data_IF_109031617385
#
_entry.id   IF_109031617385
#
_cell.length_a   1.000
_cell.length_b   1.000
_cell.length_c   1.000
_cell.angle_alpha   90.00
_cell.angle_beta   90.00
_cell.angle_gamma   90.00
#
_symmetry.space_group_name_H-M   'P 1'
#
loop_
_entity.id
_entity.type
_entity.pdbx_description
1 polymer ?
#
# COMPACT_ATOMS: atom_id res chain seq x y z
N UNK A 1 22.06 8.85 2.14
CA UNK A 1 23.03 8.44 1.51
C UNK A 1 24.29 8.38 2.82
N UNK A 2 24.43 9.22 3.26
CA UNK A 2 25.55 9.62 4.44
C UNK A 2 25.36 9.50 5.75
N UNK A 3 24.20 9.02 6.07
CA UNK A 3 23.61 8.42 7.31
C UNK A 3 23.00 9.97 8.55
N UNK A 4 23.04 11.19 7.72
CA UNK A 4 22.20 12.25 8.26
C UNK A 4 20.75 11.98 8.19
N UNK A 5 20.24 12.33 9.88
CA UNK A 5 18.61 12.40 10.04
C UNK A 5 17.84 13.07 9.27
N UNK A 6 16.96 13.15 8.89
CA UNK A 6 16.31 14.55 8.05
C UNK A 6 15.11 14.68 8.91
N UNK A 7 14.45 15.42 9.97
CA UNK A 7 12.82 15.75 10.28
C UNK A 7 12.72 16.55 9.94
N UNK A 8 11.28 16.64 9.04
CA UNK A 8 10.10 17.67 9.08
C UNK A 8 9.59 18.17 10.23
N UNK A 9 9.75 19.69 10.37
CA UNK A 9 9.42 19.82 11.81
C UNK A 9 8.49 21.03 11.14
N UNK A 10 7.13 19.77 10.95
CA UNK A 10 5.93 20.54 10.56
C UNK A 10 5.48 21.96 11.06
N UNK A 11 5.07 21.72 12.32
CA UNK A 11 5.21 23.16 13.02
C UNK A 11 5.58 24.67 12.97
N UNK A 12 6.56 24.21 12.61
CA UNK A 12 8.07 25.24 12.96
C UNK A 12 8.28 25.64 11.47
N UNK A 13 7.90 24.81 10.32
CA UNK A 13 7.90 24.87 9.03
C UNK A 13 9.11 24.66 8.57
N UNK A 14 9.92 23.52 8.86
CA UNK A 14 11.70 23.64 8.83
C UNK A 14 11.61 22.35 8.58
N UNK A 15 12.80 22.26 7.84
CA UNK A 15 13.59 20.61 7.54
C UNK A 15 14.88 21.13 8.21
N UNK A 16 15.11 20.21 9.44
CA UNK A 16 16.37 19.99 9.93
C UNK A 16 17.00 18.82 9.54
N UNK A 17 18.48 18.83 9.96
CA UNK A 17 19.28 17.50 10.24
C UNK A 17 19.90 17.39 11.35
N UNK A 18 20.44 16.03 11.55
CA UNK A 18 21.00 15.61 12.45
C UNK A 18 22.28 14.63 12.15
N UNK A 19 23.24 15.41 12.33
CA UNK A 19 24.43 14.76 11.60
C UNK A 19 24.90 13.41 12.62
N UNK A 20 25.19 12.61 12.03
CA UNK A 20 25.06 11.07 12.22
C UNK A 20 26.37 10.89 13.38
N UNK A 21 27.32 11.62 13.09
CA UNK A 21 28.27 11.47 13.66
C UNK A 21 28.52 12.27 15.02
N UNK A 22 28.37 13.32 14.99
CA UNK A 22 28.26 14.69 15.87
C UNK A 22 26.82 14.51 16.60
N UNK A 23 25.49 14.17 16.37
CA UNK A 23 24.64 14.20 16.40
C UNK A 23 23.82 15.61 16.97
N UNK A 24 24.83 16.68 16.40
CA UNK A 24 24.44 17.94 15.86
C UNK A 24 23.32 18.41 14.95
N UNK A 25 22.45 18.88 15.66
CA UNK A 25 21.21 19.21 14.91
C UNK A 25 21.32 20.71 14.24
N UNK A 26 21.08 21.04 13.14
CA UNK A 26 21.55 22.28 12.16
C UNK A 26 19.83 22.34 11.42
N UNK A 27 19.68 23.60 10.64
CA UNK A 27 18.76 23.61 9.51
C UNK A 27 19.48 23.55 8.03
N UNK A 28 18.78 22.55 7.24
CA UNK A 28 18.56 22.82 6.12
C UNK A 28 18.14 23.65 4.95
N UNK A 29 16.52 23.77 5.63
CA UNK A 29 16.12 24.83 4.79
C UNK A 29 14.54 25.43 6.53
N UNK A 30 14.79 27.07 6.36
CA UNK A 30 14.22 27.80 7.38
C UNK A 30 12.96 27.96 6.29
N UNK A 31 11.76 27.95 6.56
CA UNK A 31 10.67 28.39 5.99
C UNK A 31 10.01 28.84 6.69
N UNK A 32 9.86 29.31 8.11
CA UNK A 32 9.19 29.94 9.39
C UNK A 32 8.79 31.51 9.15
N UNK A 33 9.73 32.52 8.55
CA UNK A 33 9.29 33.86 8.51
C UNK A 33 8.98 34.43 6.78
N UNK A 34 8.95 33.33 6.13
CA UNK A 34 8.24 33.60 4.51
C UNK A 34 6.69 33.29 4.17
N UNK A 35 5.78 34.13 3.92
CA UNK A 35 4.92 33.81 3.49
C UNK A 35 4.36 33.78 1.66
N UNK A 36 5.03 33.21 0.98
CA UNK A 36 4.29 32.92 -0.75
C UNK A 36 3.80 31.32 -0.74
N UNK A 37 3.07 31.53 -1.46
CA UNK A 37 2.79 30.12 -2.30
C UNK A 37 3.50 29.80 -3.08
N UNK A 38 4.21 30.34 -3.99
CA UNK A 38 4.97 30.20 -4.86
C UNK A 38 6.62 29.95 -4.64
N UNK A 39 6.89 30.91 -3.64
CA UNK A 39 8.15 29.80 -3.06
C UNK A 39 8.06 28.57 -2.62
N UNK A 40 9.45 28.13 -3.03
CA UNK A 40 9.59 26.54 -2.35
C UNK A 40 10.30 26.59 -1.36
N UNK A 41 10.69 27.67 -0.84
CA UNK A 41 11.54 27.84 0.73
C UNK A 41 10.07 27.98 1.83
N UNK A 42 9.67 28.30 1.20
CA UNK A 42 7.88 28.49 2.61
C UNK A 42 7.14 27.21 2.08
N UNK A 43 7.43 26.30 3.30
CA UNK A 43 6.73 25.18 3.14
C UNK A 43 5.40 25.96 4.56
N UNK A 44 4.56 25.36 4.50
CA UNK A 44 2.99 25.72 4.89
C UNK A 44 3.09 24.58 5.79
N UNK A 45 2.81 23.30 5.65
CA UNK A 45 2.46 22.19 6.34
C UNK A 45 3.78 20.48 5.94
N UNK A 46 4.63 20.76 5.86
CA UNK A 46 5.72 19.48 5.64
C UNK A 46 5.23 18.45 6.35
N UNK A 47 4.79 17.78 5.62
CA UNK A 47 4.49 16.21 6.77
C UNK A 47 5.47 15.28 6.65
N UNK A 48 5.76 14.97 5.56
CA UNK A 48 7.11 13.38 5.72
C UNK A 48 7.98 13.87 4.30
N UNK A 49 8.84 13.55 4.88
CA UNK A 49 10.03 13.79 3.37
C UNK A 49 10.73 12.05 3.33
N UNK A 50 11.49 11.88 1.95
CA UNK A 50 12.75 11.27 1.78
C UNK A 50 13.19 11.90 1.12
N UNK A 51 14.75 10.68 0.93
CA UNK A 51 15.75 10.92 -0.01
C UNK A 51 16.41 10.49 -0.98
N UNK A 52 17.17 10.69 -1.81
CA UNK A 52 17.11 10.20 -3.13
C UNK A 52 18.74 9.58 -2.89
N UNK A 53 19.35 9.30 -3.84
CA UNK A 53 20.47 8.34 -4.40
C UNK A 53 21.70 9.79 -4.21
N UNK A 54 21.20 11.12 -4.33
CA UNK A 54 22.01 11.96 -4.60
C UNK A 54 22.14 13.34 -3.38
N UNK A 55 21.46 12.59 -2.41
CA UNK A 55 21.02 13.32 -1.02
C UNK A 55 19.85 14.77 -1.22
N UNK A 56 19.42 14.69 -2.44
CA UNK A 56 18.31 15.20 -2.10
C UNK A 56 17.04 15.21 -1.62
N UNK A 57 16.47 16.08 -0.91
CA UNK A 57 15.36 15.66 0.03
C UNK A 57 14.10 16.21 -0.54
N UNK A 58 13.51 15.27 -0.87
CA UNK A 58 11.93 15.43 -1.30
C UNK A 58 10.63 15.74 0.11
N UNK A 59 9.97 16.74 0.01
CA UNK A 59 9.02 16.91 1.22
C UNK A 59 7.89 17.48 0.97
N UNK A 60 6.65 16.40 1.34
CA UNK A 60 5.21 16.45 1.05
C UNK A 60 5.18 17.72 2.03
N UNK A 61 3.88 18.99 1.06
CA UNK A 61 3.69 20.24 1.39
C UNK A 61 2.49 20.15 1.40
N UNK A 62 1.67 19.73 2.62
CA UNK A 62 0.36 19.12 2.87
C UNK A 62 -0.83 20.51 2.27
N UNK A 63 -0.26 21.58 2.89
CA UNK A 63 -1.24 22.72 2.55
C UNK A 63 -1.46 23.39 1.24
N UNK A 64 -0.43 22.69 0.38
CA UNK A 64 -0.03 23.50 -1.27
C UNK A 64 0.00 22.29 -1.85
N UNK A 65 -0.63 21.31 -1.35
CA UNK A 65 -0.33 19.93 -2.13
C UNK A 65 0.77 19.98 -3.24
N UNK A 66 1.50 19.85 -2.98
CA UNK A 66 3.16 19.64 -3.95
C UNK A 66 3.92 18.72 -2.99
N UNK A 67 4.58 18.32 -3.76
CA UNK A 67 6.21 17.88 -3.71
C UNK A 67 7.68 19.01 -3.50
N UNK A 68 8.19 19.27 -2.53
CA UNK A 68 9.38 19.93 -2.70
C UNK A 68 10.24 19.77 -2.57
N UNK A 69 11.46 19.82 -3.47
CA UNK A 69 12.94 19.32 -3.63
C UNK A 69 13.89 20.25 -3.38
N UNK A 70 14.71 19.47 -2.12
CA UNK A 70 15.79 20.61 -1.56
C UNK A 70 17.17 19.64 -1.99
N UNK A 71 18.01 20.63 -2.21
CA UNK A 71 19.35 19.54 -2.75
C UNK A 71 20.11 19.80 -1.29
N UNK A 72 21.22 18.98 -1.19
CA UNK A 72 22.34 19.07 0.09
C UNK A 72 22.90 20.45 0.41
N UNK A 73 22.86 21.38 -0.98
CA UNK A 73 23.16 22.93 -0.17
C UNK A 73 22.06 23.54 0.10
N UNK A 74 20.96 23.13 0.34
CA UNK A 74 19.65 24.29 0.73
C UNK A 74 19.22 24.59 -0.11
N UNK A 75 19.31 24.26 -1.61
CA UNK A 75 18.21 24.62 -2.72
C UNK A 75 16.74 24.39 -2.54
N UNK A 76 16.09 25.13 -2.65
CA UNK A 76 14.63 24.38 -2.36
C UNK A 76 13.84 24.79 -3.98
N UNK A 77 13.48 23.97 -4.75
CA UNK A 77 12.45 23.64 -5.57
C UNK A 77 10.88 23.36 -5.73
N UNK A 78 9.89 23.52 -6.64
CA UNK A 78 9.11 22.48 -6.79
C UNK A 78 9.11 21.61 -7.56
N UNK A 79 9.20 20.53 -7.44
CA UNK A 79 9.69 19.16 -7.95
C UNK A 79 8.40 18.71 -8.74
N UNK A 80 7.24 18.73 -8.38
CA UNK A 80 5.79 18.13 -8.85
C UNK A 80 4.23 18.82 -7.82
N UNK A 81 3.55 18.91 -8.57
CA UNK A 81 2.21 19.15 -7.82
C UNK A 81 2.22 21.18 -7.92
N UNK A 82 1.33 22.24 -7.97
CA UNK A 82 1.11 23.20 -7.34
C UNK A 82 -0.57 23.63 -7.86
N UNK A 83 -1.26 23.79 -6.41
CA UNK A 83 -2.59 24.12 -6.47
C UNK A 83 -2.36 25.04 -4.85
N UNK A 84 -2.55 26.26 -5.96
CA UNK A 84 -3.01 27.44 -4.24
C UNK A 84 -4.38 27.51 -3.87
N UNK A 85 -5.34 26.40 -4.58
CA UNK A 85 -6.74 26.19 -3.96
C UNK A 85 -6.97 24.99 -3.22
N UNK A 86 -5.63 23.98 -3.41
CA UNK A 86 -5.80 22.58 -2.85
C UNK A 86 -6.68 21.77 -3.88
N UNK A 87 -6.61 20.18 -3.37
CA UNK A 87 -7.69 19.60 -3.88
C UNK A 87 -8.21 18.87 -5.21
N UNK A 88 -6.82 19.33 -6.14
CA UNK A 88 -7.33 18.60 -7.44
C UNK A 88 -6.23 17.19 -8.08
N UNK A 89 -6.77 16.31 -8.81
CA UNK A 89 -6.35 15.08 -9.12
C UNK A 89 -6.11 14.73 -10.62
N UNK A 90 -4.32 15.37 -11.01
CA UNK A 90 -4.30 15.30 -12.36
C UNK A 90 -2.70 14.48 -12.40
N UNK A 91 -2.84 13.51 -13.37
CA UNK A 91 -1.15 13.34 -13.76
C UNK A 91 -0.51 14.00 -14.72
N UNK A 92 0.38 14.58 -14.81
CA UNK A 92 1.48 15.36 -15.63
C UNK A 92 2.79 15.63 -15.20
N UNK A 93 3.35 16.20 -16.10
CA UNK A 93 4.66 17.08 -15.80
C UNK A 93 5.38 17.99 -14.33
N UNK A 94 5.93 17.43 -13.67
CA UNK A 94 6.41 18.65 -12.69
C UNK A 94 5.18 19.26 -12.20
N UNK A 95 4.65 20.56 -12.07
CA UNK A 95 3.63 21.74 -11.37
C UNK A 95 2.47 21.42 -12.73
N UNK A 96 2.46 20.56 -13.75
CA UNK A 96 1.40 20.44 -14.25
C UNK A 96 0.52 19.88 -13.58
N UNK A 97 0.97 18.73 -12.79
CA UNK A 97 0.28 17.83 -12.04
C UNK A 97 0.03 18.54 -10.97
N UNK A 98 -1.50 17.89 -10.41
CA UNK A 98 -2.01 18.05 -8.95
C UNK A 98 -2.10 16.84 -7.96
N UNK A 99 -2.41 16.75 -6.65
CA UNK A 99 -2.19 16.26 -5.61
C UNK A 99 -3.77 16.59 -4.59
N UNK A 100 -4.29 15.70 -4.19
CA UNK A 100 -5.47 15.95 -3.78
C UNK A 100 -5.09 16.48 -2.16
N UNK A 101 -4.29 15.38 -1.51
CA UNK A 101 -3.58 15.66 -0.34
C UNK A 101 -2.17 14.36 -0.21
N UNK A 102 -1.52 15.09 -0.77
CA UNK A 102 0.11 14.55 -0.66
C UNK A 102 0.82 14.09 0.64
N UNK A 103 0.89 13.38 1.44
CA UNK A 103 0.87 12.95 2.93
C UNK A 103 2.15 12.56 2.89
N UNK A 104 2.43 11.00 2.94
CA UNK A 104 3.85 9.79 3.31
C UNK A 104 4.51 10.12 2.06
N UNK A 105 5.63 9.44 1.72
CA UNK A 105 6.03 10.03 0.82
C UNK A 105 7.39 8.78 0.76
N UNK A 106 7.75 7.85 -0.45
CA UNK A 106 8.61 6.87 -0.34
C UNK A 106 9.46 6.62 -1.48
N UNK A 107 10.64 6.18 -1.48
CA UNK A 107 11.38 6.38 -2.43
C UNK A 107 11.54 4.75 -3.04
N UNK A 108 12.02 4.32 -4.14
CA UNK A 108 12.78 3.19 -4.84
C UNK A 108 14.20 3.26 -5.00
N UNK A 109 15.02 2.08 -5.10
CA UNK A 109 16.01 2.13 -5.46
C UNK A 109 16.77 2.68 -6.80
N UNK A 110 15.96 3.24 -7.57
CA UNK A 110 15.78 4.20 -8.86
C UNK A 110 15.60 5.20 -8.73
N UNK A 111 14.96 6.04 -7.57
CA UNK A 111 14.77 7.22 -7.28
C UNK A 111 13.45 7.67 -7.84
N UNK A 112 12.51 6.54 -7.56
CA UNK A 112 11.16 7.20 -8.02
C UNK A 112 10.61 7.02 -6.87
N UNK A 113 9.49 8.05 -6.53
CA UNK A 113 8.73 8.94 -5.12
C UNK A 113 7.69 8.06 -5.57
N UNK A 114 6.72 7.67 -4.53
CA UNK A 114 6.02 7.32 -4.43
C UNK A 114 5.30 7.84 -2.92
N UNK A 115 4.12 8.52 -3.30
CA UNK A 115 3.04 9.41 -2.52
C UNK A 115 1.60 9.02 -2.27
N UNK A 116 1.42 8.99 -0.99
CA UNK A 116 -0.17 8.58 -0.45
C UNK A 116 -0.84 9.64 -1.02
N UNK A 117 -1.82 9.86 -1.42
CA UNK A 117 -2.91 10.80 -1.94
C UNK A 117 -4.24 10.68 -1.83
N UNK A 118 -4.26 10.70 -0.48
CA UNK A 118 -6.10 10.29 0.02
C UNK A 118 -6.37 11.57 0.21
N UNK A 119 -7.77 11.39 0.02
CA UNK A 119 -8.53 12.60 0.18
C UNK A 119 -9.35 12.47 2.38
N UNK A 120 -8.27 13.11 2.39
CA UNK A 120 -9.02 12.79 4.41
C UNK A 120 -10.80 13.32 4.56
N UNK A 121 -11.42 12.24 5.09
CA UNK A 121 -12.81 12.08 5.43
C UNK A 121 -13.03 13.49 6.36
N UNK A 122 -12.06 13.38 6.75
CA UNK A 122 -12.63 14.97 7.95
C UNK A 122 -12.53 16.40 6.99
N UNK A 123 -11.39 16.20 6.68
CA UNK A 123 -11.14 17.59 5.62
C UNK A 123 -12.25 18.65 5.24
N UNK A 124 -11.81 19.70 5.92
CA UNK A 124 -12.85 20.83 5.63
C UNK A 124 -12.46 20.84 4.17
N UNK A 125 -11.73 20.61 3.84
CA UNK A 125 -11.55 20.53 1.94
C UNK A 125 -12.06 19.59 1.48
N UNK A 126 -12.69 17.97 1.73
CA UNK A 126 -13.50 17.32 1.68
C UNK A 126 -15.19 18.03 1.44
N UNK A 127 -15.43 19.41 1.88
CA UNK A 127 -17.07 20.49 1.81
C UNK A 127 -16.70 20.85 0.83
N UNK A 128 -15.83 21.53 -0.43
CA UNK A 128 -16.34 22.28 -1.60
C UNK A 128 -15.59 21.33 -2.67
N UNK A 129 -16.02 22.21 -3.84
CA UNK A 129 -16.39 21.37 -4.89
C UNK A 129 -15.09 21.17 -5.77
N UNK A 130 -13.93 20.28 -5.33
CA UNK A 130 -13.20 19.61 -5.29
C UNK A 130 -13.09 18.11 -6.36
N UNK A 131 -13.89 17.87 -7.64
CA UNK A 131 -13.65 17.40 -8.68
C UNK A 131 -13.92 16.00 -7.84
N UNK A 132 -13.53 14.79 -8.92
CA UNK A 132 -13.76 13.81 -8.46
C UNK A 132 -12.65 13.20 -7.26
N UNK A 133 -13.12 12.68 -6.60
CA UNK A 133 -12.28 12.22 -5.14
C UNK A 133 -11.86 10.69 -5.18
N UNK A 134 -10.72 10.37 -4.77
CA UNK A 134 -10.14 9.63 -5.49
C UNK A 134 -8.81 9.09 -3.53
N UNK A 135 -8.96 8.10 -3.25
CA UNK A 135 -7.85 7.20 -2.82
C UNK A 135 -6.93 6.69 -3.37
N UNK A 136 -5.63 7.45 -3.61
CA UNK A 136 -4.28 7.00 -4.53
C UNK A 136 -3.25 6.82 -3.93
N UNK A 137 -2.65 6.19 -5.04
CA UNK A 137 -0.77 6.28 -4.62
C UNK A 137 -0.33 6.51 -5.82
N UNK A 138 0.52 7.98 -5.66
CA UNK A 138 1.06 8.61 -6.89
C UNK A 138 2.33 8.43 -7.07
N UNK A 139 3.07 7.58 -8.54
CA UNK A 139 4.63 7.87 -8.13
C UNK A 139 4.76 9.00 -9.42
N UNK A 140 5.70 8.97 -8.65
CA UNK A 140 6.74 10.24 -9.21
C UNK A 140 8.21 9.67 -9.75
N UNK A 141 8.22 10.06 -11.17
CA UNK A 141 10.16 9.78 -11.65
C UNK A 141 11.12 10.82 -11.44
N UNK A 142 12.23 10.37 -11.86
CA UNK A 142 13.25 11.52 -10.90
C UNK A 142 13.39 12.64 -12.26
N UNK A 143 12.46 12.98 -13.53
CA UNK A 143 12.43 13.63 -14.02
C UNK A 143 11.37 14.36 -14.04
N UNK A 144 10.10 14.45 -13.05
CA UNK A 144 8.87 15.24 -12.36
C UNK A 144 7.84 14.19 -13.23
N UNK A 145 7.64 13.27 -13.84
CA UNK A 145 6.22 12.57 -14.64
C UNK A 145 6.10 12.02 -12.92
N UNK A 146 4.19 12.53 -13.07
CA UNK A 146 3.22 11.77 -11.76
C UNK A 146 2.77 11.27 -12.88
N UNK A 147 2.35 10.08 -12.49
CA UNK A 147 1.42 9.32 -12.63
C UNK A 147 0.35 8.37 -11.89
N UNK A 148 -0.64 7.78 -11.65
CA UNK A 148 -1.38 6.88 -10.77
C UNK A 148 -0.28 5.68 -11.02
N UNK A 149 -0.12 4.99 -9.40
CA UNK A 149 0.45 3.94 -9.92
C UNK A 149 -0.42 3.13 -9.45
N UNK A 150 -1.34 3.35 -8.20
CA UNK A 150 -2.54 2.27 -7.35
C UNK A 150 -3.70 3.05 -7.11
N UNK A 151 -4.58 2.30 -6.58
CA UNK A 151 -5.95 3.30 -6.36
C UNK A 151 -6.87 3.87 -7.19
N UNK A 152 -7.83 3.41 -7.93
CA UNK A 152 -8.51 4.14 -8.43
C UNK A 152 -9.97 4.31 -8.09
N UNK A 153 -10.59 4.37 -6.76
CA UNK A 153 -11.82 4.38 -6.01
C UNK A 153 -12.21 5.84 -6.23
N UNK A 154 -13.14 6.04 -7.18
CA UNK A 154 -14.16 7.43 -7.39
C UNK A 154 -15.03 6.24 -6.15
N UNK A 155 -14.19 8.06 -4.87
CA UNK A 155 -15.72 7.17 -3.91
C UNK A 155 -16.93 7.91 -3.92
N UNK A 156 -17.95 6.97 -4.38
CA UNK A 156 -18.80 6.90 -3.43
C UNK A 156 -18.82 7.11 -1.65
N UNK A 157 -18.99 7.71 -0.56
CA UNK A 157 -18.97 7.87 0.72
C UNK A 157 -19.26 6.55 1.67
N UNK A 158 -19.18 5.06 1.27
CA UNK A 158 -19.59 4.17 1.54
C UNK A 158 -18.23 3.70 2.64
N UNK A 159 -18.74 3.23 4.13
CA UNK A 159 -17.59 2.99 4.91
C UNK A 159 -16.92 1.31 4.47
N UNK A 160 -15.68 1.67 4.74
CA UNK A 160 -14.57 0.68 4.41
C UNK A 160 -15.15 -0.68 3.26
N UNK A 161 -14.17 0.48 2.45
CA UNK A 161 -14.11 -0.12 0.86
C UNK A 161 -12.82 -0.36 0.43
N UNK A 162 -12.04 -1.60 0.46
CA UNK A 162 -11.00 -2.06 -0.50
C UNK A 162 -10.76 -3.10 -0.93
N UNK A 163 -9.75 -3.25 -1.75
CA UNK A 163 -10.08 -4.68 -2.83
C UNK A 163 -8.39 -4.97 -3.22
N UNK A 164 -8.22 -6.24 -2.77
CA UNK A 164 -6.96 -6.92 -3.52
C UNK A 164 -7.22 -7.08 -5.27
N UNK A 165 -5.84 -7.18 -6.00
CA UNK A 165 -5.63 -7.01 -7.21
C UNK A 165 -4.66 -6.37 -7.90
N UNK A 166 -4.36 -6.43 -9.32
CA UNK A 166 -3.68 -5.36 -9.86
C UNK A 166 -4.26 -3.97 -9.33
N UNK A 167 -3.14 -3.19 -9.62
CA UNK A 167 -3.19 -1.85 -9.10
C UNK A 167 -4.10 -1.36 -10.22
N UNK A 168 -5.06 -1.25 -11.30
CA UNK A 168 -5.89 -1.18 -11.91
C UNK A 168 -7.55 -1.31 -11.38
N UNK A 169 -7.31 -2.37 -10.24
CA UNK A 169 -8.82 -2.59 -10.08
C UNK A 169 -8.93 -2.64 -8.37
N UNK A 170 -7.65 -2.41 -8.01
CA UNK A 170 -7.03 -2.53 -6.14
C UNK A 170 -7.76 -0.96 -5.57
N UNK A 171 -8.03 -1.24 -5.02
CA UNK A 171 -8.85 -0.18 -4.10
C UNK A 171 -8.18 -0.17 -2.15
N UNK A 172 -8.65 0.86 -2.19
CA UNK A 172 -7.70 1.56 -0.97
C UNK A 172 -8.31 2.54 -0.48
N UNK A 173 -8.14 2.69 1.25
CA UNK A 173 -9.22 3.63 2.05
C UNK A 173 -8.49 4.03 2.75
N UNK A 174 -7.79 5.78 2.38
CA UNK A 174 -6.93 6.49 2.87
C UNK A 174 -5.35 5.87 3.30
N UNK A 175 -4.81 5.61 2.06
CA UNK A 175 -3.39 4.95 1.91
C UNK A 175 -2.66 6.41 2.22
N UNK A 176 -2.36 7.05 3.43
CA UNK A 176 -1.33 7.93 4.26
C UNK A 176 -0.45 7.69 4.22
N UNK A 177 0.73 6.50 4.46
CA UNK A 177 2.14 6.47 4.59
C UNK A 177 2.33 5.62 3.53
N UNK A 178 3.56 5.64 2.96
CA UNK A 178 4.18 4.81 2.37
C UNK A 178 5.94 4.79 2.53
N UNK A 179 5.87 3.40 2.58
CA UNK A 179 6.82 2.43 2.71
C UNK A 179 7.81 1.69 1.16
N UNK A 180 8.72 1.35 1.01
CA UNK A 180 9.77 1.14 -0.17
C UNK A 180 10.84 0.03 0.10
N UNK A 181 10.74 -1.28 -0.07
CA UNK A 181 11.80 -1.84 -0.02
C UNK A 181 12.66 -2.01 -0.95
N UNK A 182 13.95 -2.17 -0.51
CA UNK A 182 14.96 -2.34 -2.15
C UNK A 182 14.32 -3.35 -3.23
N UNK A 183 13.52 -3.93 -3.64
CA UNK A 183 12.94 -4.70 -4.57
C UNK A 183 12.40 -3.65 -5.22
N UNK A 184 11.61 -2.09 -4.83
CA UNK A 184 10.73 -1.73 -5.12
C UNK A 184 9.12 -2.04 -5.07
N UNK A 185 8.83 -2.92 -3.29
CA UNK A 185 7.57 -3.04 -3.35
C UNK A 185 6.91 -1.77 -2.48
N UNK A 186 5.92 -1.64 -2.64
CA UNK A 186 5.28 -0.29 -2.33
C UNK A 186 4.32 -0.91 -0.94
N UNK A 187 4.62 -0.39 0.26
CA UNK A 187 4.14 -0.83 1.66
C UNK A 187 3.00 0.47 1.87
N UNK A 188 1.75 0.40 2.06
CA UNK A 188 0.87 1.67 2.76
C UNK A 188 -0.25 1.30 4.12
N UNK A 189 -0.71 1.81 4.77
CA UNK A 189 -1.13 1.56 5.39
C UNK A 189 -3.05 2.30 5.15
N UNK A 190 -3.43 0.80 4.72
CA UNK A 190 -5.33 1.51 4.63
C UNK A 190 -5.81 1.89 5.74
N UNK A 191 -5.22 2.86 6.59
CA UNK A 191 -5.51 3.61 7.87
C UNK A 191 -7.26 3.65 8.23
N UNK A 192 -7.95 3.38 7.09
CA UNK A 192 -9.45 3.25 7.68
C UNK A 192 -9.62 1.97 7.62
N UNK A 193 -9.42 0.99 6.67
CA UNK A 193 -9.29 -0.62 6.80
C UNK A 193 -8.77 -1.36 8.16
N UNK A 194 -8.28 -0.48 9.08
CA UNK A 194 -7.31 -1.14 9.65
C UNK A 194 -6.02 -2.17 9.21
N UNK A 195 -5.37 -2.27 8.01
CA UNK A 195 -4.80 -3.09 7.65
C UNK A 195 -3.41 -2.62 6.81
N UNK A 196 -2.07 -3.48 6.72
CA UNK A 196 -1.17 -2.90 6.18
C UNK A 196 -1.50 -3.71 4.67
N UNK A 197 -1.07 -2.77 3.60
CA UNK A 197 -1.47 -3.13 2.18
C UNK A 197 0.34 -3.43 1.84
N UNK A 198 0.16 -4.48 0.82
CA UNK A 198 1.85 -4.42 0.53
C UNK A 198 1.08 -5.02 -1.68
N UNK A 199 1.94 -3.77 -2.44
CA UNK A 199 1.87 -3.57 -3.87
C UNK A 199 3.34 -4.39 -4.33
N UNK A 200 3.15 -4.76 -4.45
CA UNK A 200 4.68 -5.60 -5.83
C UNK A 200 4.60 -4.91 -6.81
N UNK A 201 6.30 -4.98 -7.43
CA UNK A 201 6.92 -4.09 -8.28
C UNK A 201 6.00 -4.66 -9.41
N UNK A 202 5.54 -5.75 -9.66
CA UNK A 202 4.67 -5.90 -11.02
C UNK A 202 3.20 -5.97 -10.65
N UNK A 203 2.95 -4.63 -9.34
CA UNK A 203 1.61 -4.50 -9.59
C UNK A 203 0.45 -4.99 -8.70
N UNK A 204 0.91 -6.12 -8.35
CA UNK A 204 -0.35 -7.05 -7.10
C UNK A 204 -0.30 -6.22 -6.01
N UNK A 205 -1.55 -5.90 -5.85
CA UNK A 205 -1.70 -5.06 -4.43
C UNK A 205 -2.77 -6.42 -3.65
N UNK A 206 -2.30 -6.40 -2.20
CA UNK A 206 -2.79 -6.95 -1.63
C UNK A 206 -2.45 -6.92 0.27
N UNK A 207 -3.53 -7.41 0.93
CA UNK A 207 -3.08 -6.74 2.30
C UNK A 207 -2.27 -7.59 3.22
N UNK A 208 -1.14 -7.28 3.53
CA UNK A 208 -0.01 -8.30 3.73
C UNK A 208 -0.26 -8.43 5.52
N UNK A 209 -1.30 -7.63 6.04
CA UNK A 209 -1.41 -7.83 7.68
C UNK A 209 -2.26 -7.24 8.15
N UNK A 210 -3.16 -7.71 9.26
CA UNK A 210 -4.23 -6.84 9.39
C UNK A 210 -5.90 -7.80 8.99
N UNK A 211 -6.73 -7.68 9.75
CA UNK A 211 -8.25 -7.74 9.66
C UNK A 211 -9.04 -6.44 9.10
N UNK A 212 -9.27 -6.65 8.01
CA UNK A 212 -10.14 -5.25 7.59
C UNK A 212 -11.78 -4.78 8.18
N UNK A 213 -11.35 -4.14 8.86
CA UNK A 213 -12.53 -3.55 9.62
C UNK A 213 -12.47 -4.21 11.67
N UNK A 214 -11.67 -4.64 11.72
CA UNK A 214 -11.43 -4.72 13.13
C UNK A 214 -9.97 -3.88 13.69
N UNK A 215 -10.38 -2.75 14.93
CA UNK A 215 -8.96 -2.09 15.62
C UNK A 215 -8.87 -3.46 16.26
N UNK A 216 -7.31 -2.70 16.83
CA UNK A 216 -7.45 -3.27 18.25
C UNK A 216 -5.72 -3.47 17.86
N UNK A 217 -4.62 -4.31 18.46
CA UNK A 217 -3.56 -4.30 18.86
C UNK A 217 -2.66 -5.31 18.79
N UNK A 218 -3.33 -6.17 18.50
CA UNK A 218 -3.39 -7.78 19.03
C UNK A 218 -1.75 -8.70 18.04
N UNK A 219 -0.58 -8.76 18.84
CA UNK A 219 0.32 -9.89 18.05
C UNK A 219 -0.14 -11.04 17.26
N UNK A 220 -0.53 -11.14 16.26
CA UNK A 220 -0.81 -12.55 16.05
C UNK A 220 0.55 -13.13 15.47
N UNK A 221 0.43 -14.92 15.49
CA UNK A 221 1.71 -15.31 14.39
C UNK A 221 1.55 -15.16 13.53
N UNK A 222 0.81 -14.99 12.93
CA UNK A 222 0.45 -14.31 11.23
C UNK A 222 -0.04 -12.95 11.29
N UNK A 223 0.59 -12.48 10.45
CA UNK A 223 0.34 -11.09 10.18
C UNK A 223 -0.70 -10.44 9.60
N UNK A 224 -1.92 -11.82 9.25
CA UNK A 224 -2.78 -11.43 8.35
C UNK A 224 -4.04 -11.68 9.68
N UNK A 225 -3.96 -12.10 11.08
CA UNK A 225 -5.07 -12.32 12.14
C UNK A 225 -4.35 -11.51 13.03
N UNK A 226 -2.99 -10.36 12.83
CA UNK A 226 -2.71 -9.33 13.35
C UNK A 226 -4.54 -7.85 13.68
N UNK A 227 -4.26 -7.12 14.46
CA UNK A 227 -4.63 -6.03 14.70
C UNK A 227 -4.17 -4.96 14.87
N UNK A 228 -4.33 -3.88 14.50
CA UNK A 228 -3.86 -2.36 14.17
C UNK A 228 -5.13 -1.59 14.44
N UNK A 229 -4.50 -0.23 15.38
CA UNK A 229 -5.38 1.09 15.48
C UNK A 229 -4.93 2.30 13.93
N UNK A 230 -3.99 2.51 13.58
CA UNK A 230 -3.93 2.89 12.23
C UNK A 230 -2.23 3.22 11.77
N UNK A 231 -1.77 2.43 11.18
CA UNK A 231 -0.49 2.31 10.83
C UNK A 231 -0.37 3.37 9.61
N UNK A 232 0.28 4.58 10.10
CA UNK A 232 0.95 5.46 9.29
C UNK A 232 2.22 6.19 9.02
N UNK A 233 2.82 4.75 9.49
CA UNK A 233 4.29 5.07 9.07
C UNK A 233 4.89 4.18 8.80
N UNK A 234 6.06 3.50 7.69
CA UNK A 234 6.44 2.79 7.07
C UNK A 234 8.03 3.11 7.00
N UNK A 235 8.75 1.94 7.93
CA UNK A 235 10.09 1.87 7.35
C UNK A 235 10.91 0.41 6.69
N UNK A 236 11.42 0.11 5.86
CA UNK A 236 11.81 -1.34 5.55
C UNK A 236 13.60 -1.21 5.99
N UNK A 237 14.02 -2.62 6.72
CA UNK A 237 15.54 -2.64 6.70
C UNK A 237 16.17 -3.70 5.63
N UNK A 238 17.57 -3.55 5.90
CA UNK A 238 17.61 -4.56 3.98
C UNK A 238 17.29 -6.36 4.13
N UNK A 239 16.94 -6.58 5.82
CA UNK A 239 16.32 -8.09 5.64
C UNK A 239 14.77 -7.77 5.00
N UNK A 240 14.28 -6.89 4.67
CA UNK A 240 13.07 -6.45 4.24
C UNK A 240 12.21 -6.74 5.35
N UNK A 241 12.47 -6.55 6.43
CA UNK A 241 11.53 -6.18 8.27
C UNK A 241 10.65 -5.03 7.74
N UNK A 242 9.51 -5.11 7.74
CA UNK A 242 8.87 -3.86 7.62
C UNK A 242 8.79 -3.38 9.18
N UNK A 243 8.72 -2.20 9.95
CA UNK A 243 8.50 -1.64 11.03
C UNK A 243 7.57 -0.73 10.25
N UNK A 244 6.24 -0.78 11.27
CA UNK A 244 5.03 -0.06 11.01
C UNK A 244 4.99 0.78 12.65
N UNK A 245 4.41 1.70 12.36
CA UNK A 245 3.62 2.96 13.85
C UNK A 245 2.71 2.86 13.31
N UNK A 246 1.62 2.05 14.74
CA UNK A 246 0.60 1.37 14.65
C UNK A 246 0.19 2.68 15.64
N UNK A 247 -0.43 4.31 14.93
CA UNK A 247 -0.16 5.29 15.61
C UNK A 247 -1.81 5.51 16.84
N UNK A 248 -2.36 4.73 16.43
CA UNK A 248 -3.35 4.98 17.13
C UNK A 248 -3.32 4.22 18.45
N UNK A 249 -2.59 2.79 18.28
CA UNK A 249 -2.13 2.36 19.24
C UNK A 249 -1.17 2.44 20.22
N UNK A 250 -0.31 3.53 19.41
CA UNK A 250 1.07 4.14 20.47
C UNK A 250 2.62 3.40 20.03
N UNK A 251 2.18 2.21 18.96
CA UNK A 251 3.40 1.45 18.97
C UNK A 251 3.88 1.54 17.82
N UNK A 252 5.23 0.79 17.60
CA UNK A 252 5.87 0.16 16.47
C UNK A 252 6.40 -1.23 16.06
N UNK A 253 5.82 -1.69 15.51
CA UNK A 253 5.24 -3.21 15.45
C UNK A 253 6.16 -3.19 14.31
N UNK A 254 6.81 -4.57 14.20
CA UNK A 254 7.72 -5.31 12.99
C UNK A 254 6.92 -6.81 12.21
N UNK A 255 6.86 -6.64 11.14
CA UNK A 255 6.59 -7.94 10.35
C UNK A 255 7.65 -8.12 9.72
N UNK A 256 8.14 -9.14 10.06
CA UNK A 256 8.89 -10.15 9.11
C UNK A 256 8.82 -10.62 8.07
N UNK A 257 9.93 -10.39 6.70
CA UNK A 257 9.86 -11.27 5.61
C UNK A 257 9.53 -12.88 6.16
N UNK A 258 8.41 -13.30 5.26
CA UNK A 258 8.29 -14.73 5.63
C UNK A 258 9.19 -15.94 4.47
N UNK A 259 9.93 -16.44 5.00
CA UNK A 259 10.72 -17.84 4.68
C UNK A 259 9.87 -18.72 3.49
N UNK A 260 8.26 -18.78 4.42
CA UNK A 260 7.88 -20.02 3.91
C UNK A 260 6.20 -19.21 3.31
N UNK A 261 6.57 -19.79 1.67
CA UNK A 261 5.17 -18.98 1.27
C UNK A 261 4.12 -19.92 1.87
N UNK A 262 4.23 -21.33 1.74
CA UNK A 262 3.14 -22.36 1.97
C UNK A 262 3.16 -22.42 3.15
N UNK A 263 3.18 -21.64 4.25
CA UNK A 263 2.76 -21.44 5.37
C UNK A 263 1.28 -19.93 5.61
N UNK A 264 2.02 -19.18 4.67
CA UNK A 264 1.17 -18.13 4.53
C UNK A 264 -0.56 -18.24 3.46
N UNK A 265 -0.46 -19.28 2.74
CA UNK A 265 -1.68 -19.65 1.99
C UNK A 265 -2.34 -20.64 2.90
N UNK A 266 -1.37 -21.99 3.81
CA UNK A 266 -2.03 -22.80 4.43
C UNK A 266 -2.85 -22.14 5.94
N UNK A 267 -2.77 -21.05 6.35
CA UNK A 267 -3.36 -20.10 7.34
C UNK A 267 -4.02 -19.24 7.19
N UNK A 268 -4.12 -19.05 6.37
CA UNK A 268 -5.60 -17.81 5.83
C UNK A 268 -6.88 -18.34 6.00
N UNK A 269 -7.56 -18.55 7.10
CA UNK A 269 -8.86 -18.94 7.33
C UNK A 269 -9.59 -17.99 6.22
N UNK A 270 -10.53 -19.00 5.45
CA UNK A 270 -11.37 -18.19 4.31
C UNK A 270 -12.33 -17.31 4.39
N UNK A 271 -12.19 -17.18 6.00
CA UNK A 271 -12.84 -15.93 6.29
C UNK A 271 -12.27 -15.31 7.81
N UNK A 272 -10.74 -14.71 7.48
CA UNK A 272 -9.94 -13.91 9.03
C UNK A 272 -10.99 -13.30 9.67
N UNK A 273 -11.58 -12.77 9.18
CA UNK A 273 -12.56 -11.69 10.50
C UNK A 273 -13.88 -12.90 11.06
N UNK A 274 -14.23 -13.83 10.76
CA UNK A 274 -14.77 -15.01 11.04
C UNK A 274 -14.30 -15.75 12.14
N UNK A 275 -13.35 -16.04 11.77
CA UNK A 275 -12.04 -17.05 12.59
C UNK A 275 -11.78 -16.27 13.59
N UNK A 276 -11.58 -14.90 13.58
CA UNK A 276 -11.26 -13.65 15.00
C UNK A 276 -12.78 -13.98 15.48
N UNK A 277 -13.86 -14.04 15.11
CA UNK A 277 -15.63 -13.99 15.35
C UNK A 277 -15.54 -14.66 16.39
N UNK A 278 -15.11 -15.98 16.08
CA UNK A 278 -15.82 -17.02 16.28
C UNK A 278 -14.38 -17.86 17.52
N UNK A 279 -13.46 -17.63 17.39
CA UNK A 279 -12.07 -18.42 18.10
C UNK A 279 -11.34 -17.65 18.74
N UNK A 280 -11.03 -15.92 18.45
CA UNK A 280 -10.26 -15.48 18.92
C UNK A 280 -10.25 -14.37 19.91
N UNK A 281 -12.08 -13.85 19.81
CA UNK A 281 -12.55 -13.05 20.44
C UNK A 281 -13.05 -13.40 21.70
N UNK A 282 -13.56 -14.21 22.05
CA UNK A 282 -13.44 -14.76 23.59
C UNK A 282 -11.96 -15.05 24.25
N UNK A 283 -11.29 -15.01 23.44
CA UNK A 283 -9.64 -15.75 24.23
C UNK A 283 -8.72 -14.49 24.40
N UNK A 284 -8.68 -13.80 23.72
CA UNK A 284 -7.76 -12.67 23.56
C UNK A 284 -8.32 -10.78 23.90
N UNK A 285 -9.54 -10.71 24.26
CA UNK A 285 -10.68 -9.40 24.21
C UNK A 285 -10.14 -9.18 25.99
N UNK A 286 -10.10 -8.45 26.42
CA UNK A 286 -9.54 -8.31 27.85
C UNK A 286 -11.24 -7.72 28.16
N UNK A 287 -11.61 -8.59 29.54
CA UNK A 287 -12.79 -8.57 30.31
C UNK A 287 -13.82 -7.47 30.23
N UNK A 288 -13.06 -6.10 30.84
CA UNK A 288 -13.11 -4.84 31.07
C UNK A 288 -14.06 -4.21 29.85
N UNK A 289 -13.17 -4.98 28.64
CA UNK A 289 -13.52 -4.19 27.21
C UNK A 289 -14.65 -4.92 26.53
N UNK A 290 -15.12 -5.64 27.67
CA UNK A 290 -16.83 -7.00 26.93
C UNK A 290 -18.12 -6.22 27.32
N UNK A 291 -17.55 -5.48 28.36
CA UNK A 291 -19.07 -4.86 28.74
C UNK A 291 -20.26 -4.37 28.07
N UNK A 292 -19.39 -3.49 27.12
CA UNK A 292 -20.22 -2.05 26.52
C UNK A 292 -20.38 -2.64 24.80
N UNK A 293 -19.44 -3.46 24.07
CA UNK A 293 -19.15 -2.82 23.15
C UNK A 293 -19.45 -4.72 22.29
N UNK A 294 -20.53 -4.64 21.65
CA UNK A 294 -20.60 -6.56 20.82
C UNK A 294 -19.84 -5.93 19.55
N UNK A 295 -19.37 -7.01 19.16
CA UNK A 295 -18.67 -6.68 17.46
C UNK A 295 -19.39 -5.94 16.97
N UNK A 296 -18.91 -5.11 15.80
CA UNK A 296 -19.36 -3.94 14.96
C UNK A 296 -20.45 -5.07 14.70
N UNK A 297 -21.92 -4.89 14.53
CA UNK A 297 -22.75 -5.46 13.65
C UNK A 297 -22.49 -4.97 12.23
N UNK A 298 -22.32 -6.03 11.05
CA UNK A 298 -22.11 -6.03 10.00
C UNK A 298 -23.21 -5.08 9.09
N UNK A 299 -23.38 -3.66 9.07
CA UNK A 299 -23.50 -2.41 8.01
C UNK A 299 -22.97 -3.03 6.53
N UNK A 300 -23.39 -4.63 6.11
CA UNK A 300 -23.63 -4.84 4.90
C UNK A 300 -24.15 -3.89 3.88
N UNK A 301 -23.88 -3.04 2.94
CA UNK A 301 -24.22 -3.57 1.53
C UNK A 301 -23.53 -4.29 1.39
N UNK A 302 -24.38 -5.37 0.74
CA UNK A 302 -24.46 -6.82 0.76
C UNK A 302 -24.07 -6.62 -0.40
N UNK A 303 -22.32 -7.08 -0.62
CA UNK A 303 -21.59 -7.51 -1.74
C UNK A 303 -22.04 -9.07 -0.90
N UNK A 304 -22.37 -10.15 -2.10
CA UNK A 304 -22.80 -11.60 -1.65
C UNK A 304 -21.27 -11.61 -0.93
N UNK A 305 -21.71 -12.56 0.09
CA UNK A 305 -20.51 -13.81 0.04
C UNK A 305 -19.69 -13.87 -0.92
N UNK A 306 -18.28 -13.91 -0.59
CA UNK A 306 -17.45 -14.44 -1.75
C UNK A 306 -18.24 -16.36 -1.85
N UNK A 307 -19.40 -16.15 -2.92
CA UNK A 307 -19.90 -17.45 -3.61
C UNK A 307 -18.50 -17.28 -4.15
N UNK A 308 -17.86 -18.40 -4.59
CA UNK A 308 -16.91 -18.51 -5.76
C UNK A 308 -16.96 -17.78 -6.63
N UNK A 309 -16.74 -16.89 -6.90
CA UNK A 309 -17.13 -16.08 -8.37
C UNK A 309 -16.07 -16.60 -9.57
N UNK A 310 -15.11 -17.30 -9.03
CA UNK A 310 -14.26 -18.14 -10.19
C UNK A 310 -14.73 -19.32 -10.20
N UNK A 311 -15.62 -20.32 -9.54
CA UNK A 311 -16.31 -21.38 -9.72
C UNK A 311 -17.79 -20.86 -11.06
N UNK A 312 -18.14 -19.65 -10.80
CA UNK A 312 -19.11 -19.18 -12.00
C UNK A 312 -18.85 -19.31 -12.99
N UNK A 313 -17.58 -18.16 -12.95
CA UNK A 313 -16.69 -17.72 -13.94
C UNK A 313 -16.64 -18.72 -15.02
N UNK A 314 -15.72 -19.60 -14.02
CA UNK A 314 -14.95 -20.89 -14.91
C UNK A 314 -15.99 -21.76 -15.80
N UNK A 315 -17.18 -21.78 -15.20
CA UNK A 315 -18.27 -22.49 -15.40
C UNK A 315 -18.48 -21.97 -16.48
N UNK A 316 -18.74 -20.69 -16.63
CA UNK A 316 -19.51 -19.99 -17.73
C UNK A 316 -18.04 -19.97 -19.06
N UNK A 317 -16.53 -20.31 -18.35
CA UNK A 317 -15.67 -20.02 -19.51
C UNK A 317 -15.66 -21.48 -20.22
N UNK A 318 -15.85 -22.41 -19.19
CA UNK A 318 -15.84 -24.00 -19.33
C UNK A 318 -17.17 -24.18 -20.45
N UNK A 319 -17.96 -23.52 -20.37
CA UNK A 319 -19.23 -23.67 -21.23
C UNK A 319 -19.08 -23.27 -22.54
N UNK A 320 -18.61 -21.87 -22.55
CA UNK A 320 -18.45 -21.11 -23.46
C UNK A 320 -16.94 -22.06 -24.65
N UNK A 321 -15.72 -22.60 -24.19
CA UNK A 321 -14.86 -23.27 -24.60
C UNK A 321 -15.71 -24.60 -25.23
N UNK A 322 -16.62 -25.14 -24.30
CA UNK A 322 -17.29 -26.24 -24.79
C UNK A 322 -17.87 -26.01 -26.32
N UNK A 323 -18.94 -25.42 -25.89
CA UNK A 323 -19.50 -24.22 -27.07
C UNK A 323 -18.47 -24.14 -28.79
N UNK A 324 -17.43 -23.46 -28.10
CA UNK A 324 -16.64 -23.08 -29.42
C UNK A 324 -16.35 -24.38 -30.03
N UNK A 325 -15.52 -25.67 -28.99
CA UNK A 325 -14.98 -27.02 -29.85
C UNK A 325 -15.77 -28.03 -30.44
N UNK A 326 -17.05 -27.40 -30.28
CA UNK A 326 -18.33 -28.53 -31.01
C UNK A 326 -18.75 -27.34 -32.20
N UNK A 327 -19.18 -26.33 -32.08
CA UNK A 327 -19.10 -25.62 -33.35
C UNK A 327 -17.92 -25.66 -34.32
N UNK A 328 -16.78 -26.64 -33.98
CA UNK A 328 -15.66 -26.73 -34.24
C UNK A 328 -15.42 -28.36 -34.90
N UNK A 329 -16.58 -29.14 -34.63
CA UNK A 329 -16.81 -30.35 -35.21
C UNK A 329 -16.31 -31.46 -34.25
N UNK A 330 -15.97 -30.98 -33.04
CA UNK A 330 -15.33 -32.11 -32.01
C UNK A 330 -16.90 -32.57 -31.21
N UNK A 331 -16.74 -34.22 -31.17
CA UNK A 331 -18.22 -34.76 -30.89
C UNK A 331 -18.09 -34.23 -29.45
N UNK A 332 -19.33 -34.22 -28.45
CA UNK A 332 -19.54 -33.46 -27.36
C UNK A 332 -19.07 -34.23 -26.39
N UNK A 333 -19.04 -35.87 -26.18
CA UNK A 333 -18.70 -36.60 -25.80
C UNK A 333 -17.19 -36.93 -25.63
N UNK A 334 -16.84 -36.62 -26.11
CA UNK A 334 -14.82 -36.39 -26.51
C UNK A 334 -14.26 -34.94 -25.55
N UNK A 335 -15.38 -34.52 -25.55
CA UNK A 335 -14.69 -32.74 -24.57
C UNK A 335 -14.55 -33.57 -23.01
N UNK A 336 -13.19 -33.40 -22.60
CA UNK A 336 -12.78 -33.98 -21.04
C UNK A 336 -13.48 -32.87 -20.47
N UNK A 337 -13.54 -33.79 -19.23
CA UNK A 337 -14.23 -32.38 -18.08
C UNK A 337 -12.83 -31.85 -17.99
N UNK A 338 -13.16 -30.85 -16.65
CA UNK A 338 -12.06 -29.73 -16.25
C UNK A 338 -10.87 -31.02 -15.36
N UNK A 339 -11.69 -31.38 -14.77
CA UNK A 339 -10.61 -32.39 -13.84
C UNK A 339 -10.03 -33.68 -14.35
N UNK A 340 -10.20 -34.47 -15.51
CA UNK A 340 -9.68 -34.64 -16.82
C UNK A 340 -8.70 -34.60 -16.99
N UNK A 341 -8.80 -33.12 -17.81
CA UNK A 341 -7.60 -32.41 -18.46
C UNK A 341 -6.59 -31.99 -17.37
N UNK A 342 -6.99 -31.30 -16.00
CA UNK A 342 -6.19 -31.19 -14.96
C UNK A 342 -5.17 -32.35 -14.70
N UNK A 343 -5.86 -33.29 -14.28
CA UNK A 343 -5.15 -34.79 -14.07
C UNK A 343 -4.15 -34.80 -15.12
N UNK A 344 -4.55 -34.93 -16.55
CA UNK A 344 -3.76 -34.90 -17.77
C UNK A 344 -2.13 -33.52 -17.58
N UNK A 345 -2.93 -32.49 -17.58
CA UNK A 345 -1.73 -31.58 -17.42
C UNK A 345 -1.06 -31.86 -16.37
N UNK A 346 -1.57 -32.06 -15.09
CA UNK A 346 -0.44 -32.53 -13.79
C UNK A 346 0.48 -34.08 -14.13
N UNK A 347 -0.08 -35.09 -14.62
CA UNK A 347 0.37 -35.80 -14.90
C UNK A 347 1.23 -35.30 -16.03
N UNK A 348 1.58 -34.88 -16.90
CA UNK A 348 2.53 -35.15 -18.30
C UNK A 348 3.49 -33.59 -17.30
N UNK A 349 3.12 -32.59 -16.28
CA UNK A 349 4.46 -31.77 -16.17
C UNK A 349 4.98 -32.47 -15.13
N UNK A 350 4.21 -33.33 -14.43
CA UNK A 350 5.05 -34.74 -13.70
C UNK A 350 6.25 -35.31 -14.25
N UNK A 351 5.91 -35.80 -15.65
CA UNK A 351 6.80 -36.33 -16.61
C UNK A 351 7.57 -35.81 -17.05
N UNK A 352 7.54 -34.32 -17.27
CA UNK A 352 8.65 -33.55 -18.00
C UNK A 352 9.46 -32.91 -16.72
N UNK A 353 9.00 -33.08 -15.40
CA UNK A 353 9.74 -32.70 -14.62
C UNK A 353 10.54 -34.03 -13.62
N UNK A 354 10.00 -35.04 -14.20
CA UNK A 354 10.80 -36.37 -13.98
C UNK A 354 12.04 -36.34 -14.70
N UNK A 355 11.79 -36.13 -16.52
CA UNK A 355 12.73 -36.20 -17.14
C UNK A 355 13.68 -34.92 -17.32
N UNK A 356 13.59 -33.91 -16.60
CA UNK A 356 14.33 -32.81 -16.46
C UNK A 356 15.23 -32.49 -15.20
N UNK A 357 15.22 -33.54 -14.39
CA UNK A 357 16.15 -33.44 -13.06
C UNK A 357 17.37 -33.41 -13.28
N UNK A 358 18.54 -32.37 -13.60
CA UNK A 358 19.25 -33.15 -13.43
C UNK A 358 20.34 -33.81 -12.26
N UNK A 359 20.68 -35.04 -12.38
CA UNK A 359 21.76 -35.65 -10.90
C UNK A 359 22.59 -35.13 -10.71
N UNK A 360 22.38 -34.87 -9.09
CA UNK A 360 23.50 -33.99 -8.14
C UNK A 360 25.23 -34.11 -8.40
N UNK A 361 25.36 -33.54 -8.86
CA UNK A 361 26.89 -33.31 -8.52
C UNK A 361 28.01 -34.87 -7.98
N UNK A 362 28.68 -35.59 -8.00
CA UNK A 362 30.36 -36.08 -7.63
C UNK A 362 31.07 -34.84 -7.56
N UNK A 363 31.01 -34.54 -5.74
CA UNK A 363 32.40 -33.94 -5.45
C UNK A 363 33.59 -34.53 -6.00
N UNK A 364 34.75 -33.30 -6.75
CA UNK A 364 36.16 -33.65 -6.85
C UNK A 364 37.16 -34.01 -5.61
N UNK A 365 37.84 -34.89 -6.27
CA UNK A 365 39.10 -35.47 -5.59
C UNK A 365 39.99 -34.35 -5.91
#
# INVERSE_FOLDING_TARGET
PDGTIYVADTYNRRIRKIARDTRRVSTLLDGADKYSKEDPRCLFNPYDLTVDSKGNVFVTDLTLCRIVKITPSGEASIFAGFNASGGAYLDGMGSLASFQGPYGIGIDPWDNLYVGDPVPYDSERAKEGLGERRHSIRKISPDGQVTTFAGNSPTGLSDYHYSDGHVEVAEFHEPFSIGVDWEGNVYTGDSRCKVVRKITKNGWAGTLAGVAGLDGNYDADCAELSLWGSPLGFATDFNNTLFVVDTENYLIRKIFPSDDKEAMVARRPANARKYYEDELWNKHVDPEYRLDRKPPKPTYGILPPIFDLSEEMEHKKEEAVRKMLVKKGVDEEDIPSREEAMGEIAKRTIETLKNDIPRPWDPPE
#
